data_IF_080008463122
#
_entry.id   IF_080008463122
#
_cell.length_a   1.000
_cell.length_b   1.000
_cell.length_c   1.000
_cell.angle_alpha   90.00
_cell.angle_beta   90.00
_cell.angle_gamma   90.00
#
_symmetry.space_group_name_H-M   'P 1'
#
loop_
_entity.id
_entity.type
_entity.pdbx_description
1 polymer ?
#
# COMPACT_ATOMS: atom_id res chain seq x y z
N UNK A 1 22.52 25.29 15.24
CA UNK A 1 21.29 24.98 14.94
C UNK A 1 21.63 24.85 13.32
N UNK A 2 21.65 23.50 12.56
CA UNK A 2 22.63 23.22 11.65
C UNK A 2 21.39 22.05 10.84
N UNK A 3 21.16 23.10 9.47
CA UNK A 3 20.23 22.75 8.77
C UNK A 3 20.70 21.16 7.69
N UNK A 4 20.67 20.48 7.86
CA UNK A 4 21.06 19.00 6.93
C UNK A 4 19.99 18.63 6.31
N UNK A 5 20.49 19.33 4.66
CA UNK A 5 19.38 19.82 3.40
C UNK A 5 19.82 17.87 3.03
N UNK A 6 18.69 17.05 3.14
CA UNK A 6 18.70 15.99 2.32
C UNK A 6 19.00 16.35 0.67
N UNK A 7 19.67 15.51 0.55
CA UNK A 7 20.25 15.88 -1.33
C UNK A 7 18.94 14.85 -2.05
N UNK A 8 18.49 15.68 -2.93
CA UNK A 8 17.93 15.34 -3.68
C UNK A 8 18.24 14.11 -5.12
N UNK A 9 17.97 12.85 -5.24
CA UNK A 9 18.90 11.88 -5.95
C UNK A 9 18.34 12.53 -7.40
N UNK A 10 19.24 12.55 -8.50
CA UNK A 10 18.86 13.24 -9.85
C UNK A 10 18.08 11.98 -9.95
N UNK A 11 16.97 12.64 -11.24
CA UNK A 11 16.19 11.59 -12.59
C UNK A 11 17.32 11.45 -12.95
N UNK A 12 17.19 9.79 -13.25
CA UNK A 12 18.12 8.92 -14.02
C UNK A 12 16.43 8.16 -15.26
N UNK A 13 16.79 9.23 -16.48
CA UNK A 13 15.88 8.64 -17.35
C UNK A 13 16.56 7.47 -18.43
N UNK A 14 16.76 6.02 -18.35
CA UNK A 14 17.17 5.36 -19.23
C UNK A 14 16.13 3.87 -19.59
N UNK A 15 14.84 3.90 -19.81
CA UNK A 15 14.40 2.97 -20.55
C UNK A 15 15.09 1.95 -21.22
N UNK A 16 15.90 1.08 -20.79
CA UNK A 16 16.30 -0.31 -21.88
C UNK A 16 15.13 -0.65 -22.69
N UNK A 17 15.24 -1.25 -23.78
CA UNK A 17 15.08 -1.72 -25.05
C UNK A 17 15.62 -3.11 -24.82
N UNK A 18 14.63 -4.45 -24.58
CA UNK A 18 14.56 -5.75 -24.39
C UNK A 18 14.11 -6.44 -25.76
N UNK A 19 14.48 -6.63 -26.39
CA UNK A 19 14.34 -7.46 -27.69
C UNK A 19 14.86 -9.00 -27.40
N UNK A 20 13.76 -10.08 -27.77
CA UNK A 20 14.26 -11.39 -28.12
C UNK A 20 14.60 -12.26 -27.06
N UNK A 21 13.30 -13.21 -26.34
CA UNK A 21 13.15 -14.71 -26.61
C UNK A 21 12.54 -15.35 -26.33
N UNK A 22 10.86 -15.91 -26.98
CA UNK A 22 10.50 -16.67 -26.56
C UNK A 22 9.57 -17.63 -27.51
N UNK A 23 10.17 -18.83 -28.56
CA UNK A 23 9.03 -19.64 -29.20
C UNK A 23 8.81 -20.85 -27.72
N UNK A 24 7.29 -21.21 -27.89
CA UNK A 24 7.19 -22.53 -28.03
C UNK A 24 5.59 -22.68 -27.63
N UNK A 25 4.96 -23.67 -28.34
CA UNK A 25 4.11 -24.61 -28.31
C UNK A 25 2.31 -24.06 -27.81
N UNK A 26 1.92 -24.23 -28.61
CA UNK A 26 0.16 -24.14 -29.50
C UNK A 26 -0.17 -25.98 -28.66
N UNK A 27 -0.98 -26.31 -28.28
CA UNK A 27 -1.81 -27.50 -27.97
C UNK A 27 -3.25 -26.99 -27.69
N UNK A 28 -4.35 -27.05 -28.46
CA UNK A 28 -6.09 -27.66 -28.75
C UNK A 28 -6.12 -27.89 -27.40
N UNK A 29 -7.41 -27.23 -26.71
CA UNK A 29 -8.88 -28.21 -26.94
C UNK A 29 -10.16 -26.84 -26.70
N UNK A 30 -11.07 -26.42 -27.47
CA UNK A 30 -11.46 -27.63 -27.64
C UNK A 30 -13.24 -27.42 -26.95
N UNK A 31 -13.95 -26.80 -27.55
CA UNK A 31 -15.80 -26.81 -26.84
C UNK A 31 -16.09 -25.53 -27.24
N UNK A 32 -16.57 -25.29 -27.81
CA UNK A 32 -17.95 -24.05 -28.12
C UNK A 32 -19.02 -24.73 -28.18
N UNK A 33 -20.22 -24.29 -27.40
CA UNK A 33 -21.54 -24.92 -27.52
C UNK A 33 -22.43 -24.18 -26.16
N UNK A 34 -22.57 -22.99 -26.05
CA UNK A 34 -24.11 -22.83 -25.15
C UNK A 34 -24.74 -21.17 -25.67
N UNK A 35 -25.35 -21.31 -26.92
CA UNK A 35 -26.51 -20.17 -26.81
C UNK A 35 -26.92 -19.87 -25.58
N UNK A 36 -26.97 -18.05 -25.12
CA UNK A 36 -28.18 -18.06 -24.88
C UNK A 36 -28.88 -16.43 -25.43
N UNK A 37 -29.83 -16.55 -25.51
CA UNK A 37 -30.54 -15.58 -26.38
C UNK A 37 -31.36 -14.64 -25.52
N UNK A 38 -31.16 -13.41 -24.91
CA UNK A 38 -31.56 -12.16 -24.82
C UNK A 38 -31.84 -11.24 -24.69
N UNK A 39 -33.01 -10.79 -25.53
CA UNK A 39 -33.66 -9.95 -26.16
C UNK A 39 -33.90 -8.98 -24.93
N UNK A 40 -34.20 -7.94 -25.32
CA UNK A 40 -35.74 -6.68 -24.62
C UNK A 40 -34.81 -5.20 -24.47
N UNK A 41 -35.00 -4.27 -25.61
CA UNK A 41 -34.89 -3.12 -25.78
C UNK A 41 -34.81 -2.01 -24.59
N UNK A 42 -34.40 -0.87 -25.15
CA UNK A 42 -35.37 0.65 -24.60
C UNK A 42 -34.26 1.34 -23.38
N UNK A 43 -33.33 2.74 -24.01
CA UNK A 43 -34.23 3.79 -24.03
C UNK A 43 -33.09 5.09 -24.61
N UNK A 44 -33.07 5.70 -25.40
CA UNK A 44 -32.81 6.49 -25.50
C UNK A 44 -32.96 8.29 -24.17
N UNK A 45 -31.93 8.82 -24.53
CA UNK A 45 -31.77 10.00 -23.56
C UNK A 45 -30.46 11.10 -23.87
N UNK A 46 -30.79 11.77 -24.82
CA UNK A 46 -29.43 12.62 -25.58
C UNK A 46 -29.31 13.67 -24.29
N UNK A 47 -28.02 14.57 -24.58
CA UNK A 47 -27.89 15.33 -23.67
C UNK A 47 -27.13 15.91 -24.56
N UNK A 48 -27.61 17.03 -24.62
CA UNK A 48 -26.46 18.71 -25.65
C UNK A 48 -25.91 18.98 -24.41
N UNK A 49 -24.25 19.09 -24.61
CA UNK A 49 -23.78 19.76 -24.14
C UNK A 49 -22.88 21.19 -25.13
N UNK A 50 -22.93 21.82 -24.67
CA UNK A 50 -22.27 23.07 -25.38
C UNK A 50 -21.12 23.32 -25.28
N UNK A 51 -19.89 23.86 -26.37
CA UNK A 51 -18.73 23.66 -26.59
C UNK A 51 -18.46 24.81 -26.40
N UNK A 52 -17.65 25.72 -25.42
CA UNK A 52 -17.54 27.05 -25.23
C UNK A 52 -15.71 27.34 -26.00
N UNK A 53 -15.55 28.48 -26.13
CA UNK A 53 -14.22 28.73 -27.46
C UNK A 53 -12.90 28.28 -26.27
N UNK A 54 -11.99 28.01 -26.82
CA UNK A 54 -10.19 27.83 -26.34
C UNK A 54 -9.73 28.81 -27.41
N UNK A 55 -9.27 30.18 -26.47
CA UNK A 55 -8.46 30.92 -26.96
C UNK A 55 -6.90 30.64 -26.72
N UNK A 56 -6.46 30.99 -28.46
CA UNK A 56 -5.14 30.20 -28.63
C UNK A 56 -4.16 31.63 -28.04
N UNK A 57 -3.26 31.28 -27.09
CA UNK A 57 -1.68 32.00 -26.70
C UNK A 57 -0.69 31.57 -27.52
N UNK A 58 0.06 31.62 -27.66
CA UNK A 58 1.52 32.14 -29.08
C UNK A 58 2.10 32.51 -27.89
N UNK A 59 2.99 31.36 -27.49
CA UNK A 59 4.24 32.15 -26.80
C UNK A 59 5.40 31.66 -27.78
N UNK A 60 6.02 32.38 -27.84
CA UNK A 60 7.60 32.65 -29.17
C UNK A 60 8.27 32.30 -27.95
N UNK A 61 9.43 31.32 -27.85
CA UNK A 61 10.20 30.60 -27.22
C UNK A 61 11.81 30.90 -27.83
N UNK A 62 12.92 31.62 -27.34
CA UNK A 62 14.37 32.17 -28.00
C UNK A 62 15.01 31.14 -27.13
N UNK A 63 15.68 30.12 -27.83
CA UNK A 63 16.84 29.06 -27.48
C UNK A 63 17.84 29.45 -27.05
N UNK A 64 18.59 29.51 -25.99
CA UNK A 64 19.98 29.66 -26.07
C UNK A 64 21.00 28.13 -26.10
N UNK A 65 21.81 28.11 -27.35
CA UNK A 65 23.14 27.60 -27.39
C UNK A 65 23.64 26.87 -26.29
N UNK A 66 23.77 25.36 -25.65
CA UNK A 66 24.47 25.15 -24.54
C UNK A 66 25.77 24.04 -24.77
N UNK A 67 26.81 24.92 -24.86
CA UNK A 67 27.86 24.11 -25.03
C UNK A 67 28.79 23.16 -24.13
N UNK A 68 28.98 22.01 -24.95
CA UNK A 68 29.14 20.38 -24.21
C UNK A 68 30.92 20.55 -23.99
N UNK A 69 30.58 20.14 -23.00
CA UNK A 69 32.42 20.21 -22.05
C UNK A 69 32.26 18.54 -21.58
N UNK A 70 32.74 17.66 -22.24
CA UNK A 70 33.09 15.99 -21.66
C UNK A 70 34.13 15.92 -20.73
N UNK A 71 33.58 15.62 -19.42
CA UNK A 71 34.31 15.47 -17.85
C UNK A 71 33.90 14.08 -17.79
N UNK A 72 35.22 12.90 -17.78
CA UNK A 72 35.20 11.63 -17.43
C UNK A 72 35.14 11.53 -16.22
N UNK A 73 33.73 10.83 -15.47
CA UNK A 73 33.77 10.53 -14.24
C UNK A 73 34.53 9.31 -13.61
N UNK A 74 35.99 9.69 -12.36
CA UNK A 74 36.40 9.14 -11.47
C UNK A 74 35.52 8.78 -9.83
N UNK A 75 34.62 8.61 -9.94
CA UNK A 75 33.88 8.62 -8.82
C UNK A 75 33.86 7.48 -8.38
N UNK A 76 34.98 6.31 -8.69
CA UNK A 76 34.96 5.27 -7.48
C UNK A 76 35.92 4.96 -6.61
N UNK A 77 36.46 5.83 -5.25
CA UNK A 77 37.45 5.95 -4.51
C UNK A 77 37.06 6.86 -3.98
N UNK A 78 36.35 7.08 -2.89
CA UNK A 78 36.08 7.26 -1.21
C UNK A 78 34.89 7.13 -0.82
N UNK A 79 34.60 5.42 -0.50
CA UNK A 79 33.81 5.29 0.72
C UNK A 79 35.02 5.66 1.62
N UNK A 80 35.00 6.43 2.78
CA UNK A 80 35.87 6.51 4.34
C UNK A 80 35.13 5.49 5.44
N UNK A 81 36.06 4.87 5.76
CA UNK A 81 35.87 3.87 6.88
C UNK A 81 35.00 4.72 8.01
N UNK A 82 34.91 6.37 7.74
CA UNK A 82 34.14 6.63 8.60
C UNK A 82 32.58 6.32 8.84
N UNK A 83 32.24 6.33 7.05
CA UNK A 83 30.89 6.10 6.55
C UNK A 83 30.25 4.24 7.01
N UNK A 84 31.17 3.42 7.37
CA UNK A 84 30.73 2.09 7.45
C UNK A 84 30.26 2.38 9.31
N UNK A 85 31.33 2.89 9.97
CA UNK A 85 31.52 3.17 11.60
C UNK A 85 29.61 3.68 12.06
N UNK A 86 29.67 4.84 11.10
CA UNK A 86 28.49 5.64 11.29
C UNK A 86 27.32 5.20 11.50
N UNK A 87 26.88 4.55 9.58
CA UNK A 87 26.13 3.08 9.61
C UNK A 87 25.68 1.70 10.67
N UNK A 88 26.95 1.63 11.28
CA UNK A 88 27.15 0.53 12.42
C UNK A 88 26.54 1.11 13.34
N UNK A 89 27.03 2.70 14.06
CA UNK A 89 26.43 2.95 15.45
C UNK A 89 24.81 2.99 15.04
N UNK A 90 24.25 3.69 13.67
CA UNK A 90 22.52 3.81 13.45
C UNK A 90 22.05 2.83 13.79
N UNK A 91 22.87 1.61 13.08
CA UNK A 91 21.84 0.63 13.09
C UNK A 91 22.05 0.06 14.14
N UNK A 92 22.80 0.17 15.35
CA UNK A 92 22.65 -0.18 16.72
C UNK A 92 21.68 0.23 17.69
N UNK A 93 21.58 1.62 17.09
CA UNK A 93 20.14 2.06 18.19
C UNK A 93 18.40 1.62 17.51
N UNK A 94 18.22 1.15 16.45
CA UNK A 94 17.37 0.71 15.95
C UNK A 94 16.39 -0.92 16.85
N UNK A 95 15.37 -0.64 17.18
CA UNK A 95 15.07 -1.98 18.04
C UNK A 95 14.83 -3.36 16.52
N UNK A 96 14.35 -4.55 16.79
CA UNK A 96 14.29 -5.45 16.03
C UNK A 96 12.63 -5.63 16.24
N UNK A 97 11.97 -5.70 14.96
CA UNK A 97 10.78 -6.17 15.06
C UNK A 97 9.91 -7.24 15.49
N UNK A 98 11.29 -8.23 15.01
CA UNK A 98 11.41 -9.63 15.43
C UNK A 98 10.84 -9.88 17.28
N UNK A 99 12.24 -9.17 18.09
CA UNK A 99 12.08 -9.18 18.91
C UNK A 99 10.66 -8.99 19.99
N UNK A 100 10.53 -7.60 19.64
CA UNK A 100 9.61 -6.56 19.68
C UNK A 100 7.92 -7.19 19.65
N UNK A 101 8.02 -8.17 18.59
CA UNK A 101 6.55 -8.56 18.26
C UNK A 101 6.74 -9.59 19.14
N UNK A 102 7.50 -10.78 19.03
CA UNK A 102 7.80 -11.92 19.85
C UNK A 102 7.42 -11.30 21.31
N UNK A 103 7.42 -10.44 21.90
CA UNK A 103 7.04 -9.95 23.27
C UNK A 103 5.99 -9.72 23.47
N UNK A 104 5.24 -9.52 22.37
CA UNK A 104 3.53 -9.17 22.63
C UNK A 104 2.82 -10.39 22.52
N UNK A 105 3.62 -11.86 21.70
CA UNK A 105 3.14 -12.44 21.32
C UNK A 105 1.90 -12.57 20.13
N UNK A 106 2.07 -11.49 18.86
CA UNK A 106 1.36 -11.24 17.70
C UNK A 106 1.86 -12.09 16.85
N UNK A 107 0.65 -12.83 15.62
CA UNK A 107 1.19 -13.45 14.74
C UNK A 107 1.99 -13.06 13.79
N UNK A 108 1.92 -11.57 13.64
CA UNK A 108 3.49 -10.93 12.67
C UNK A 108 4.68 -11.56 12.60
N UNK A 109 5.02 -12.11 13.43
CA UNK A 109 6.34 -13.42 13.71
C UNK A 109 6.28 -14.35 14.03
N UNK A 110 4.64 -15.20 13.86
CA UNK A 110 4.91 -16.48 14.32
C UNK A 110 5.92 -17.66 13.76
N UNK A 111 5.66 -17.13 12.29
CA UNK A 111 5.95 -17.59 11.01
C UNK A 111 7.71 -18.46 11.29
N UNK A 112 8.79 -17.81 11.57
CA UNK A 112 10.52 -18.29 11.94
C UNK A 112 9.71 -19.31 13.05
N UNK A 113 9.49 -19.41 14.14
CA UNK A 113 9.45 -20.06 15.01
C UNK A 113 8.49 -21.44 15.00
N UNK A 114 7.31 -21.79 14.19
CA UNK A 114 6.57 -22.46 13.59
C UNK A 114 7.38 -22.99 12.45
N UNK A 115 7.12 -22.11 11.38
CA UNK A 115 8.69 -22.94 10.57
C UNK A 115 9.60 -24.04 11.17
N UNK A 116 10.45 -23.33 12.04
CA UNK A 116 11.44 -24.46 12.53
C UNK A 116 10.92 -25.67 12.83
N UNK A 117 9.90 -25.65 13.62
CA UNK A 117 9.45 -26.64 14.18
C UNK A 117 8.91 -27.49 13.10
N UNK A 118 7.89 -27.29 12.50
CA UNK A 118 7.09 -27.84 11.40
C UNK A 118 8.27 -28.69 10.00
N UNK A 119 9.67 -27.74 9.71
CA UNK A 119 10.79 -28.34 9.31
C UNK A 119 11.08 -29.85 9.72
N UNK A 120 11.23 -29.50 11.44
CA UNK A 120 11.71 -30.73 12.48
C UNK A 120 11.22 -31.74 12.30
N UNK A 121 9.70 -31.76 11.93
CA UNK A 121 8.38 -32.71 12.00
C UNK A 121 7.20 -32.51 11.31
N UNK A 122 7.54 -32.73 10.50
CA UNK A 122 5.63 -32.47 8.98
C UNK A 122 4.33 -32.50 9.98
N UNK A 123 4.63 -33.36 11.15
CA UNK A 123 3.09 -33.64 11.43
C UNK A 123 2.82 -32.22 12.53
N UNK A 124 3.68 -31.34 12.80
CA UNK A 124 3.59 -30.16 13.05
C UNK A 124 3.48 -28.60 12.47
N UNK A 125 3.81 -29.23 10.92
CA UNK A 125 2.96 -28.09 9.58
C UNK A 125 1.54 -27.99 9.59
N UNK A 126 0.66 -27.09 9.49
CA UNK A 126 -0.58 -26.69 9.97
C UNK A 126 -0.78 -26.75 8.21
N UNK A 127 0.13 -26.58 6.87
CA UNK A 127 -0.16 -26.95 5.93
C UNK A 127 0.86 -28.24 5.42
N UNK A 128 1.58 -29.36 5.64
CA UNK A 128 2.42 -30.33 5.24
C UNK A 128 2.53 -30.19 3.83
N UNK A 129 1.81 -30.20 3.12
CA UNK A 129 1.28 -30.84 1.02
C UNK A 129 2.11 -29.52 0.46
N UNK A 130 2.22 -27.91 1.44
CA UNK A 130 2.75 -26.88 0.50
C UNK A 130 3.84 -27.20 0.00
N UNK A 131 4.25 -26.70 -1.24
CA UNK A 131 5.99 -26.89 -1.90
C UNK A 131 6.54 -25.49 -1.08
N UNK A 132 6.05 -23.97 -1.20
CA UNK A 132 6.65 -23.42 -0.34
C UNK A 132 6.82 -23.54 0.91
N UNK A 133 8.02 -23.83 1.55
CA UNK A 133 8.33 -24.36 3.40
C UNK A 133 7.40 -22.67 4.27
N UNK A 134 7.73 -21.75 3.85
CA UNK A 134 7.08 -20.74 4.89
C UNK A 134 5.66 -20.78 4.70
N UNK A 135 4.82 -21.36 3.65
CA UNK A 135 3.34 -21.43 3.58
C UNK A 135 3.06 -22.64 4.34
N UNK A 136 4.05 -23.61 4.70
CA UNK A 136 3.18 -24.12 5.60
C UNK A 136 3.24 -24.35 7.53
N UNK A 137 3.38 -23.14 7.49
CA UNK A 137 3.17 -22.53 8.81
C UNK A 137 1.85 -22.23 9.31
N UNK A 138 0.68 -22.05 8.42
CA UNK A 138 -0.73 -21.58 8.09
C UNK A 138 -0.54 -19.55 8.38
N UNK A 139 -1.21 -19.57 9.46
CA UNK A 139 -1.71 -18.67 10.00
C UNK A 139 -0.64 -17.79 10.74
N UNK A 140 0.68 -18.05 10.47
CA UNK A 140 2.27 -17.43 10.88
C UNK A 140 2.80 -16.59 10.03
N UNK A 141 2.84 -15.68 10.10
CA UNK A 141 3.76 -14.34 9.33
C UNK A 141 5.50 -14.21 9.57
N UNK A 142 6.05 -13.76 8.25
CA UNK A 142 7.32 -13.35 8.24
C UNK A 142 7.32 -11.76 8.24
N UNK A 143 6.85 -11.00 8.88
CA UNK A 143 6.87 -9.41 8.31
C UNK A 143 7.99 -8.99 8.95
N UNK A 144 8.57 -9.53 9.93
CA UNK A 144 9.50 -8.85 10.54
C UNK A 144 10.77 -8.33 9.68
N UNK A 145 10.88 -8.29 8.75
CA UNK A 145 12.03 -8.40 7.93
C UNK A 145 11.71 -7.15 6.69
N UNK A 146 10.52 -7.09 6.44
CA UNK A 146 9.62 -6.35 6.24
C UNK A 146 10.02 -4.54 7.05
N UNK A 147 8.98 -5.17 8.07
CA UNK A 147 8.84 -4.11 9.13
C UNK A 147 10.14 -3.21 9.44
N UNK A 148 11.12 -4.45 9.66
CA UNK A 148 12.87 -3.70 9.89
C UNK A 148 13.58 -3.06 8.83
N UNK A 149 13.10 -3.47 7.61
CA UNK A 149 13.79 -2.46 6.44
C UNK A 149 13.20 -0.90 6.29
N UNK A 150 11.81 -1.33 6.59
CA UNK A 150 10.87 0.09 6.09
C UNK A 150 10.90 0.85 7.50
N UNK A 151 9.97 0.48 8.52
CA UNK A 151 10.33 1.06 9.92
C UNK A 151 11.29 1.15 10.80
N UNK A 152 12.75 0.48 10.78
CA UNK A 152 13.51 0.75 11.48
C UNK A 152 14.28 2.12 11.50
N UNK A 153 14.04 2.82 11.12
CA UNK A 153 14.76 4.64 10.93
C UNK A 153 13.83 4.86 11.80
N UNK A 154 12.22 4.78 12.27
CA UNK A 154 11.50 5.39 12.89
C UNK A 154 11.47 4.39 14.46
N UNK A 155 12.38 3.50 14.64
CA UNK A 155 12.35 2.48 15.99
C UNK A 155 13.53 3.12 16.84
N UNK A 156 13.96 3.95 16.31
CA UNK A 156 14.77 4.84 17.25
C UNK A 156 14.46 5.56 18.62
N UNK A 157 15.02 6.15 19.25
CA UNK A 157 14.11 7.17 20.55
C UNK A 157 14.90 8.51 19.53
N UNK A 158 15.39 8.51 18.87
CA UNK A 158 16.15 10.08 18.34
C UNK A 158 15.30 10.21 16.89
N UNK A 159 14.25 9.18 16.50
CA UNK A 159 13.15 9.42 15.58
C UNK A 159 12.23 10.95 15.90
N UNK A 160 12.37 11.66 14.50
CA UNK A 160 11.32 12.56 14.76
C UNK A 160 9.51 12.77 14.99
N UNK A 161 9.14 12.57 15.41
CA UNK A 161 7.61 12.55 16.48
C UNK A 161 6.73 12.61 14.84
N UNK A 162 6.03 11.59 14.99
CA UNK A 162 4.75 11.08 13.67
C UNK A 162 3.92 10.09 14.03
N UNK A 163 2.57 10.07 13.19
CA UNK A 163 1.41 10.06 13.04
C UNK A 163 1.49 7.96 12.77
N UNK A 164 1.07 7.15 13.22
CA UNK A 164 1.54 5.80 12.73
C UNK A 164 -0.34 5.17 13.04
N UNK A 165 -0.86 4.72 12.29
CA UNK A 165 -2.21 3.83 12.14
C UNK A 165 -2.35 2.66 11.64
N UNK A 166 -2.64 2.10 12.81
CA UNK A 166 -3.02 0.41 12.39
C UNK A 166 -4.54 0.26 12.21
N UNK A 167 -4.70 0.11 11.00
CA UNK A 167 -6.58 -0.33 10.09
C UNK A 167 -6.48 -2.12 10.56
N UNK A 168 -6.86 -2.45 12.09
CA UNK A 168 -7.18 -3.77 12.60
C UNK A 168 -6.68 -3.49 13.99
N UNK A 169 -7.44 -3.73 14.80
CA UNK A 169 -6.67 -3.64 16.12
C UNK A 169 -7.09 -5.30 16.83
N UNK A 170 -8.24 -5.99 16.17
CA UNK A 170 -8.64 -7.09 17.25
C UNK A 170 -8.24 -7.26 18.34
N UNK A 171 -7.34 -7.81 18.66
CA UNK A 171 -7.18 -8.25 19.97
C UNK A 171 -5.80 -7.12 20.70
N UNK A 172 -5.40 -6.70 20.13
CA UNK A 172 -4.65 -5.19 20.35
C UNK A 172 -2.95 -5.80 20.20
N UNK A 173 -2.57 -6.93 20.01
CA UNK A 173 -1.22 -7.65 20.28
C UNK A 173 -0.16 -7.05 19.57
N UNK A 174 -0.71 -6.79 17.85
CA UNK A 174 -0.22 -5.78 16.80
C UNK A 174 0.13 -4.77 17.19
N UNK A 175 -1.33 -3.84 17.37
CA UNK A 175 -1.18 -2.68 18.05
C UNK A 175 0.40 -2.44 19.47
N UNK A 176 0.14 -3.06 20.27
CA UNK A 176 1.30 -3.15 21.09
C UNK A 176 2.45 -3.24 20.74
N UNK A 177 2.99 -4.38 19.86
CA UNK A 177 4.10 -4.34 19.55
C UNK A 177 4.97 -2.95 18.50
N UNK A 178 3.41 -2.51 17.39
CA UNK A 178 4.15 -1.16 17.34
C UNK A 178 4.61 -0.03 18.19
N UNK A 179 3.30 0.04 19.23
CA UNK A 179 3.70 1.02 19.89
C UNK A 179 5.35 0.78 20.90
N UNK A 180 5.61 -0.67 21.11
CA UNK A 180 6.61 -0.46 21.28
C UNK A 180 8.07 -0.54 20.74
N UNK A 181 7.82 -0.97 19.25
CA UNK A 181 8.77 -0.55 18.18
C UNK A 181 9.35 1.00 17.61
N UNK A 182 7.86 1.69 18.01
CA UNK A 182 7.79 2.92 17.13
C UNK A 182 7.77 4.38 18.28
N UNK A 183 8.82 4.38 19.22
CA UNK A 183 8.46 4.95 20.74
C UNK A 183 8.15 6.65 20.33
N UNK A 184 8.73 6.83 19.54
CA UNK A 184 8.75 8.43 18.89
C UNK A 184 6.58 8.52 18.15
N UNK A 185 6.13 7.78 17.99
CA UNK A 185 4.83 7.75 17.14
C UNK A 185 3.63 8.09 17.84
N UNK A 186 2.93 8.79 17.34
CA UNK A 186 1.52 9.13 18.10
C UNK A 186 0.61 8.23 17.17
N UNK A 187 0.20 6.81 18.33
CA UNK A 187 -0.36 5.94 17.46
C UNK A 187 -2.05 5.50 17.74
N UNK A 188 -2.71 5.53 16.36
CA UNK A 188 -3.74 5.31 15.88
C UNK A 188 -4.30 3.82 15.67
N UNK A 189 -4.98 3.31 16.30
CA UNK A 189 -6.01 2.28 15.55
C UNK A 189 -7.21 1.85 15.49
N UNK A 190 -7.57 1.36 14.19
CA UNK A 190 -9.14 1.34 14.22
C UNK A 190 -9.79 -0.32 14.03
N UNK A 191 -10.87 -0.38 14.42
CA UNK A 191 -11.22 -1.64 15.01
C UNK A 191 -12.80 -1.64 14.69
N UNK A 192 -13.41 -2.52 13.67
CA UNK A 192 -14.98 -2.66 13.85
C UNK A 192 -15.70 -3.67 15.14
N UNK A 193 -15.17 -4.24 15.73
CA UNK A 193 -15.54 -5.31 16.67
C UNK A 193 -15.79 -4.67 18.03
N UNK A 194 -15.25 -3.64 18.15
CA UNK A 194 -15.08 -2.79 18.94
C UNK A 194 -16.66 -1.58 19.17
N UNK A 195 -17.13 -1.85 17.71
CA UNK A 195 -18.79 -0.87 17.94
C UNK A 195 -20.07 -2.01 18.72
N UNK A 196 -21.04 -0.96 18.80
CA UNK A 196 -22.23 -2.12 19.41
C UNK A 196 -22.39 -3.54 18.86
N UNK A 197 -22.60 -4.63 19.52
CA UNK A 197 -23.07 -5.66 19.08
C UNK A 197 -24.37 -6.32 18.56
N UNK A 198 -24.70 -6.51 17.49
CA UNK A 198 -26.00 -7.05 16.56
C UNK A 198 -25.59 -7.55 14.87
N UNK A 199 -26.97 -7.55 14.63
CA UNK A 199 -26.71 -7.62 13.14
C UNK A 199 -26.20 -6.56 12.09
N UNK A 200 -25.12 -7.04 11.24
CA UNK A 200 -24.46 -6.17 10.34
C UNK A 200 -25.35 -5.53 9.74
N UNK A 201 -26.85 -5.86 9.26
CA UNK A 201 -27.85 -4.89 8.44
C UNK A 201 -27.83 -3.31 9.22
N UNK A 202 -27.73 -3.70 10.59
CA UNK A 202 -27.85 -2.78 11.62
C UNK A 202 -26.40 -1.29 11.78
N UNK A 203 -25.80 -2.10 10.76
CA UNK A 203 -24.23 -1.07 11.45
C UNK A 203 -23.44 -1.72 12.53
N UNK A 204 -24.18 -3.06 13.06
CA UNK A 204 -23.61 -3.57 14.47
C UNK A 204 -22.86 -4.86 14.03
N UNK A 205 -21.82 -5.39 15.10
CA UNK A 205 -20.47 -5.83 14.70
C UNK A 205 -21.34 -7.49 15.63
N UNK A 206 -21.58 -8.90 15.07
CA UNK A 206 -22.00 -9.60 15.50
C UNK A 206 -21.20 -10.64 16.23
N UNK A 207 -20.60 -10.59 16.08
CA UNK A 207 -19.21 -11.80 16.69
C UNK A 207 -18.74 -11.13 18.19
N UNK A 208 -19.05 -10.50 18.37
CA UNK A 208 -18.58 -9.70 20.12
C UNK A 208 -17.24 -8.95 20.04
N UNK A 209 -17.05 -8.24 21.11
CA UNK A 209 -15.66 -7.23 21.12
C UNK A 209 -14.19 -8.15 21.17
N UNK A 210 -13.28 -8.18 20.22
CA UNK A 210 -12.32 -8.71 20.70
C UNK A 210 -11.33 -7.65 20.88
N UNK A 211 -11.84 -6.74 20.62
CA UNK A 211 -11.06 -5.57 21.64
C UNK A 211 -10.45 -5.11 22.61
N UNK A 212 -12.04 -5.89 23.66
CA UNK A 212 -12.07 -5.46 25.12
C UNK A 212 -11.06 -6.97 25.65
N UNK A 213 -10.39 -7.81 24.61
CA UNK A 213 -9.61 -8.67 25.31
C UNK A 213 -8.25 -8.06 25.65
N UNK A 214 -8.15 -6.54 25.01
CA UNK A 214 -6.94 -5.86 25.57
C UNK A 214 -6.89 -5.35 26.55
N UNK A 215 -5.51 -5.55 28.07
CA UNK A 215 -5.47 -5.22 28.92
C UNK A 215 -5.70 -3.71 29.05
N UNK A 216 -5.38 -2.89 27.88
CA UNK A 216 -5.45 -1.63 27.44
C UNK A 216 -6.34 -1.08 27.24
N UNK A 217 -7.61 -1.78 26.54
CA UNK A 217 -8.70 -1.55 25.67
C UNK A 217 -9.07 -0.14 26.03
N UNK A 218 -9.66 0.16 27.27
CA UNK A 218 -10.41 1.10 27.68
C UNK A 218 -9.18 2.30 27.84
N UNK A 219 -8.02 2.03 28.34
CA UNK A 219 -7.18 3.23 28.38
C UNK A 219 -6.86 3.61 26.44
N UNK A 220 -6.94 2.73 25.32
CA UNK A 220 -6.83 3.17 24.26
C UNK A 220 -8.32 3.82 23.97
N UNK A 221 -9.09 3.60 24.35
CA UNK A 221 -10.22 4.17 23.72
C UNK A 221 -10.63 6.01 24.50
N UNK A 222 -10.04 6.02 25.89
CA UNK A 222 -10.25 7.38 26.67
C UNK A 222 -9.09 8.09 26.25
N UNK A 223 -7.99 7.60 25.90
CA UNK A 223 -6.81 8.35 25.15
C UNK A 223 -7.03 8.42 23.50
N UNK A 224 -8.47 8.01 22.67
CA UNK A 224 -8.46 8.10 21.04
C UNK A 224 -7.14 7.87 20.85
N UNK A 225 -6.74 6.58 21.11
CA UNK A 225 -5.82 5.94 20.25
C UNK A 225 -6.52 4.62 19.89
N UNK A 226 -7.98 4.02 20.00
CA UNK A 226 -8.42 3.39 19.30
C UNK A 226 -9.68 3.92 18.76
N UNK A 227 -10.22 3.84 17.73
CA UNK A 227 -11.67 4.61 17.25
C UNK A 227 -12.29 2.94 17.21
N UNK A 228 -13.16 3.21 17.43
CA UNK A 228 -14.08 1.98 16.69
C UNK A 228 -15.38 2.55 15.82
N UNK A 229 -15.28 1.48 14.79
CA UNK A 229 -15.83 1.64 13.49
C UNK A 229 -15.44 0.96 12.25
N UNK A 230 -16.30 1.17 11.37
CA UNK A 230 -16.16 0.15 9.99
C UNK A 230 -14.77 1.22 9.08
N UNK A 231 -13.67 0.85 9.01
CA UNK A 231 -12.92 1.33 8.54
C UNK A 231 -12.81 0.59 6.73
N UNK A 232 -13.92 0.05 6.20
CA UNK A 232 -14.27 0.70 5.08
C UNK A 232 -15.28 1.78 4.51
N UNK A 233 -15.90 2.39 5.94
CA UNK A 233 -16.74 3.52 5.53
C UNK A 233 -16.13 5.20 5.52
N UNK A 234 -16.15 5.40 4.21
CA UNK A 234 -15.75 6.97 3.84
C UNK A 234 -16.06 7.36 4.90
N UNK A 235 -16.99 8.05 5.34
CA UNK A 235 -17.86 9.19 6.45
C UNK A 235 -16.85 8.59 8.05
N UNK A 236 -17.15 7.57 8.14
CA UNK A 236 -15.84 6.94 9.47
C UNK A 236 -14.40 7.63 9.30
N UNK A 237 -14.06 7.10 8.52
CA UNK A 237 -12.74 7.35 8.05
C UNK A 237 -12.29 9.22 8.17
N UNK A 238 -12.80 9.63 7.58
CA UNK A 238 -13.04 11.20 7.12
C UNK A 238 -13.27 11.95 8.77
N UNK A 239 -14.04 10.87 9.04
CA UNK A 239 -14.28 11.75 10.75
C UNK A 239 -13.72 11.92 11.74
N UNK A 240 -12.82 10.58 12.44
CA UNK A 240 -11.23 10.08 12.49
C UNK A 240 -10.09 10.84 11.92
N UNK A 241 -10.22 11.10 10.37
CA UNK A 241 -8.96 12.00 10.22
C UNK A 241 -8.83 13.42 10.39
N UNK A 242 -10.47 14.09 10.61
CA UNK A 242 -10.36 15.60 10.42
C UNK A 242 -10.73 15.55 11.95
N UNK A 243 -11.05 14.91 13.12
CA UNK A 243 -11.32 15.15 14.09
C UNK A 243 -10.42 15.17 15.34
N UNK A 244 -9.90 13.91 14.98
CA UNK A 244 -8.29 13.36 15.53
C UNK A 244 -7.40 13.40 15.00
N UNK A 245 -7.02 12.89 14.25
CA UNK A 245 -5.79 12.99 13.69
C UNK A 245 -5.11 14.18 12.90
N UNK A 246 -5.97 14.78 12.54
CA UNK A 246 -5.47 16.10 11.76
C UNK A 246 -5.56 16.98 12.30
N UNK A 247 -4.93 17.65 12.89
CA UNK A 247 -5.13 19.03 14.40
C UNK A 247 -4.12 19.93 14.13
N UNK A 248 -3.67 20.86 14.40
CA UNK A 248 -3.16 22.02 14.33
C UNK A 248 -1.35 21.71 14.58
N UNK A 249 -1.62 21.05 15.83
CA UNK A 249 -0.65 20.32 16.70
C UNK A 249 -0.09 19.13 16.86
N UNK A 250 -0.52 18.00 16.08
CA UNK A 250 -0.46 17.10 15.30
C UNK A 250 0.81 16.83 14.63
N UNK A 251 1.97 15.60 14.96
CA UNK A 251 3.17 15.34 13.77
C UNK A 251 1.89 14.84 12.36
N UNK A 252 3.07 14.98 11.43
CA UNK A 252 2.45 14.36 10.39
C UNK A 252 2.23 12.89 10.00
N UNK A 253 1.21 12.71 9.54
CA UNK A 253 0.90 11.03 8.98
C UNK A 253 2.55 10.69 8.18
N UNK A 254 3.11 9.65 8.90
CA UNK A 254 4.04 9.07 8.00
C UNK A 254 3.61 7.13 8.02
N UNK A 255 2.97 6.51 8.50
CA UNK A 255 2.86 5.05 8.78
C UNK A 255 1.31 4.66 8.60
N UNK A 256 0.72 3.90 8.08
CA UNK A 256 -0.14 3.28 7.40
C UNK A 256 0.04 1.93 7.29
N UNK A 257 -0.78 0.97 8.28
CA UNK A 257 -0.82 -0.44 8.08
C UNK A 257 -2.25 -0.94 7.76
N UNK A 258 -2.74 -1.39 7.07
CA UNK A 258 -3.77 -2.43 7.02
C UNK A 258 -3.65 -3.37 7.33
N UNK A 259 -3.99 -4.23 8.36
CA UNK A 259 -4.24 -5.65 9.01
C UNK A 259 -6.09 -5.76 9.08
N UNK A 260 -6.52 -5.05 8.36
CA UNK A 260 -8.25 -5.02 8.89
C UNK A 260 -8.75 -6.28 8.26
N UNK A 261 -9.88 -6.09 8.07
CA UNK A 261 -10.72 -7.53 7.29
C UNK A 261 -10.25 -8.24 6.21
N UNK A 262 -9.43 -7.86 5.78
CA UNK A 262 -8.42 -8.60 4.82
C UNK A 262 -9.74 -8.85 3.95
N UNK A 263 -10.64 -8.38 3.09
CA UNK A 263 -11.18 -8.30 2.15
C UNK A 263 -10.78 -6.94 0.95
N UNK A 264 -10.80 -7.71 -0.34
CA UNK A 264 -9.70 -6.83 -1.37
C UNK A 264 -10.47 -5.47 -1.49
N UNK A 265 -11.80 -5.57 -0.96
CA UNK A 265 -12.94 -3.74 -1.16
C UNK A 265 -11.90 -3.06 -0.03
N UNK A 266 -11.67 -3.55 1.56
CA UNK A 266 -11.28 -2.84 2.18
C UNK A 266 -9.64 -2.28 1.86
N UNK A 267 -9.02 -3.35 1.58
CA UNK A 267 -7.54 -3.11 1.30
C UNK A 267 -7.31 -1.83 0.49
N UNK A 268 -8.37 -1.94 -1.23
CA UNK A 268 -8.36 -0.83 -1.58
C UNK A 268 -8.58 0.52 -1.24
N UNK A 269 -9.76 0.57 -0.19
CA UNK A 269 -9.83 1.76 0.23
C UNK A 269 -9.14 2.22 1.26
N UNK A 270 -8.27 1.74 1.57
CA UNK A 270 -7.32 1.82 2.75
C UNK A 270 -5.97 2.55 1.11
N UNK A 271 -6.15 1.92 0.66
CA UNK A 271 -5.08 2.77 -0.64
C UNK A 271 -5.35 4.23 -0.74
N UNK A 272 -6.98 3.80 -1.14
CA UNK A 272 -7.56 5.23 -1.94
C UNK A 272 -7.46 6.83 -0.97
N UNK A 273 -7.69 5.99 0.47
CA UNK A 273 -8.06 6.94 1.53
C UNK A 273 -6.60 7.43 2.29
N UNK A 274 -5.76 6.41 2.51
CA UNK A 274 -4.70 6.70 3.15
C UNK A 274 -4.16 7.02 2.46
N UNK A 275 -3.49 6.47 1.42
CA UNK A 275 -1.93 7.14 0.86
C UNK A 275 -2.09 8.31 0.37
N UNK A 276 -2.98 9.06 -0.27
CA UNK A 276 -3.26 10.27 -0.34
C UNK A 276 -2.44 11.01 0.68
N UNK A 277 -2.69 11.07 1.95
CA UNK A 277 -2.89 11.79 2.93
C UNK A 277 -1.52 11.33 3.42
N UNK A 278 -0.74 10.48 3.63
CA UNK A 278 1.16 10.13 3.90
C UNK A 278 1.63 11.17 3.31
N UNK A 279 2.56 11.41 4.32
CA UNK A 279 3.61 12.98 4.27
C UNK A 279 4.28 12.02 2.99
N UNK A 280 5.39 12.82 2.52
CA UNK A 280 6.51 12.73 1.52
C UNK A 280 7.39 11.76 2.22
N UNK A 281 7.64 10.57 1.41
CA UNK A 281 8.53 9.52 2.00
C UNK A 281 7.76 8.60 3.30
N UNK A 282 6.58 9.00 3.81
CA UNK A 282 5.99 7.70 4.10
C UNK A 282 5.17 6.81 3.64
N UNK A 283 4.82 5.97 4.46
CA UNK A 283 4.72 4.23 3.78
C UNK A 283 3.00 4.23 4.25
N UNK A 284 2.60 3.38 3.40
CA UNK A 284 1.36 2.48 3.37
C UNK A 284 1.74 0.84 3.07
N UNK A 285 1.54 -0.25 4.46
CA UNK A 285 1.80 -1.25 3.99
C UNK A 285 0.13 -2.10 4.32
N UNK A 286 0.23 -3.23 3.67
CA UNK A 286 -0.99 -4.14 3.58
C UNK A 286 -0.64 -5.03 3.47
N UNK A 287 -1.08 -5.50 4.95
CA UNK A 287 -0.69 -7.34 5.36
C UNK A 287 -1.72 -8.08 4.37
N UNK A 288 -1.58 -9.20 4.78
CA UNK A 288 -2.79 -10.69 4.38
C UNK A 288 -3.12 -10.54 3.22
N UNK A 289 -2.03 -10.55 2.18
CA UNK A 289 -2.38 -10.15 0.69
C UNK A 289 -2.03 -11.66 0.04
N UNK A 290 -2.64 -12.54 0.67
CA UNK A 290 -2.89 -14.19 0.36
C UNK A 290 -3.71 -14.66 -0.39
N UNK A 291 -3.26 -15.61 -1.46
CA UNK A 291 -4.66 -16.45 -2.16
C UNK A 291 -5.46 -17.17 -1.91
N UNK A 292 -6.75 -16.04 -0.95
CA UNK A 292 -7.75 -16.35 -0.18
C UNK A 292 -8.81 -15.68 -0.98
N UNK A 293 -9.94 -16.17 -1.03
CA UNK A 293 -10.84 -15.73 -2.02
C UNK A 293 -11.28 -14.11 -1.44
N UNK A 294 -11.15 -14.29 -0.20
CA UNK A 294 -11.81 -12.05 0.10
C UNK A 294 -10.50 -11.48 -0.24
N UNK A 295 -9.15 -11.88 -0.05
CA UNK A 295 -8.19 -10.64 -0.92
C UNK A 295 -7.67 -11.18 -1.69
N UNK A 296 -7.69 -12.56 -2.54
CA UNK A 296 -7.22 -12.31 -4.14
C UNK A 296 -7.40 -11.33 -4.76
N UNK A 297 -8.72 -10.79 -5.10
CA UNK A 297 -8.79 -10.01 -6.06
C UNK A 297 -8.01 -8.34 -5.71
N UNK A 298 -7.68 -7.88 -4.55
CA UNK A 298 -6.38 -7.06 -3.90
C UNK A 298 -4.94 -7.66 -4.62
N UNK A 299 -4.61 -9.09 -4.35
CA UNK A 299 -3.40 -9.36 -5.41
C UNK A 299 -3.45 -9.61 -7.06
N UNK A 300 -4.69 -9.90 -7.74
CA UNK A 300 -4.12 -10.24 -8.63
C UNK A 300 -5.22 -9.16 -10.04
N UNK A 301 -6.02 -8.26 -9.10
CA UNK A 301 -6.31 -6.85 -9.76
C UNK A 301 -5.14 -5.59 -9.44
N UNK A 302 -5.58 -5.12 -8.10
CA UNK A 302 -5.45 -4.39 -7.54
C UNK A 302 -3.90 -3.97 -7.98
N UNK A 303 -3.18 -5.06 -6.96
CA UNK A 303 -1.39 -4.56 -7.54
C UNK A 303 -1.17 -4.38 -8.77
N UNK A 304 -1.61 -5.40 -9.42
CA UNK A 304 -0.78 -5.56 -11.27
C UNK A 304 -1.35 -4.29 -11.87
N UNK A 305 -2.45 -3.41 -11.47
CA UNK A 305 -2.86 -2.24 -12.00
C UNK A 305 -2.08 -0.68 -11.56
N UNK A 306 -1.67 -1.17 -10.22
CA UNK A 306 -0.42 0.15 -9.16
C UNK A 306 1.06 -0.18 -10.26
N UNK A 307 1.40 -1.46 -10.20
CA UNK A 307 2.64 -1.86 -10.66
C UNK A 307 2.71 -0.85 -12.02
N UNK A 308 1.41 -1.26 -13.18
CA UNK A 308 1.42 -0.57 -14.49
C UNK A 308 1.54 0.67 -14.39
N UNK A 309 0.69 1.69 -13.36
CA UNK A 309 0.98 2.64 -12.66
C UNK A 309 2.24 3.61 -12.65
N UNK A 310 2.47 2.76 -11.36
CA UNK A 310 4.20 3.08 -10.89
C UNK A 310 5.36 2.85 -12.57
N UNK A 311 4.93 2.65 -13.45
CA UNK A 311 5.78 2.67 -14.75
C UNK A 311 5.12 3.44 -15.97
N UNK A 312 4.14 4.15 -15.86
CA UNK A 312 3.15 5.20 -16.40
C UNK A 312 3.89 6.07 -17.13
N UNK A 313 4.41 6.77 -18.04
CA UNK A 313 5.20 7.67 -18.35
C UNK A 313 4.78 8.73 -19.47
N UNK A 314 3.21 8.45 -19.41
CA UNK A 314 2.31 9.38 -20.45
C UNK A 314 2.68 9.85 -21.70
N UNK A 315 3.79 8.53 -22.48
CA UNK A 315 3.82 8.89 -24.15
C UNK A 315 2.88 9.00 -24.94
N UNK A 316 2.69 9.93 -26.02
CA UNK A 316 1.68 10.24 -26.81
C UNK A 316 2.19 8.93 -27.66
N UNK A 317 2.72 8.41 -28.23
CA UNK A 317 3.34 7.12 -28.66
C UNK A 317 2.69 6.29 -28.67
N UNK A 318 2.43 5.62 -27.44
CA UNK A 318 1.91 4.70 -27.00
C UNK A 318 -0.03 5.17 -26.37
N UNK A 319 -0.78 4.66 -26.75
CA UNK A 319 -1.96 4.62 -26.02
C UNK A 319 -2.03 3.90 -24.65
N UNK A 320 -1.76 4.42 -23.52
CA UNK A 320 -1.24 3.91 -22.08
C UNK A 320 -2.16 5.00 -21.96
N UNK A 321 -3.00 4.19 -20.76
CA UNK A 321 -3.43 5.20 -19.73
C UNK A 321 -3.44 4.59 -18.19
N UNK A 322 -3.50 5.76 -17.39
CA UNK A 322 -3.41 5.28 -15.64
C UNK A 322 -4.77 4.95 -15.29
N UNK A 323 -4.32 3.58 -14.66
CA UNK A 323 -5.78 2.89 -14.09
C UNK A 323 -5.93 3.88 -12.37
N UNK A 324 -5.62 4.59 -11.90
CA UNK A 324 -5.36 5.23 -10.47
C UNK A 324 -4.52 6.28 -10.74
N UNK A 325 -5.61 7.32 -11.23
CA UNK A 325 -4.66 8.52 -11.71
C UNK A 325 -4.43 9.40 -10.16
N UNK A 326 -5.32 8.93 -9.32
CA UNK A 326 -4.98 9.70 -7.64
C UNK A 326 -3.85 9.42 -6.90
N UNK A 327 -3.52 8.14 -7.66
CA UNK A 327 -2.55 6.89 -6.52
C UNK A 327 -1.09 7.57 -7.08
N UNK A 328 -1.28 7.33 -8.78
CA UNK A 328 -0.03 7.20 -9.61
C UNK A 328 0.78 8.73 -9.27
N UNK A 329 0.52 9.70 -9.10
CA UNK A 329 1.17 11.08 -9.16
C UNK A 329 1.98 11.20 -7.55
N UNK A 330 1.68 9.95 -6.81
CA UNK A 330 2.01 10.25 -5.55
C UNK A 330 3.14 8.92 -4.91
N UNK A 331 2.92 7.76 -6.04
CA UNK A 331 3.56 6.64 -5.48
C UNK A 331 5.10 6.81 -6.06
N UNK A 332 6.08 6.11 -5.22
CA UNK A 332 7.32 6.04 -5.87
C UNK A 332 7.78 5.11 -5.43
N UNK A 333 7.59 4.00 -4.69
CA UNK A 333 8.00 2.61 -5.43
C UNK A 333 6.89 1.82 -4.60
N UNK A 334 6.86 0.26 -4.94
CA UNK A 334 5.96 -0.91 -4.28
C UNK A 334 6.81 -1.78 -4.10
N UNK A 335 6.86 -2.48 -2.57
CA UNK A 335 7.94 -3.45 -2.50
C UNK A 335 6.93 -4.89 -1.89
N UNK A 336 6.55 -5.83 -2.08
CA UNK A 336 6.39 -7.17 -2.26
C UNK A 336 6.95 -8.26 -1.62
N UNK A 337 6.80 -8.23 -0.16
CA UNK A 337 6.97 -9.93 0.44
C UNK A 337 6.31 -10.97 0.46
N UNK A 338 6.46 -11.88 0.85
CA UNK A 338 5.19 -13.29 1.60
C UNK A 338 3.82 -12.69 2.22
N UNK A 339 3.24 -12.22 1.45
CA UNK A 339 1.41 -11.78 1.74
C UNK A 339 1.32 -10.46 2.09
N UNK A 340 2.17 -9.68 2.13
CA UNK A 340 2.77 -8.26 2.79
C UNK A 340 3.61 -7.53 1.16
N UNK A 341 2.25 -5.96 1.00
CA UNK A 341 3.30 -5.18 0.37
C UNK A 341 3.29 -3.57 1.33
N UNK A 342 4.21 -2.78 0.54
CA UNK A 342 4.66 -1.37 1.11
C UNK A 342 4.71 -0.31 0.08
N UNK A 343 3.64 0.73 -0.28
CA UNK A 343 3.74 1.38 -1.21
C UNK A 343 4.01 2.89 -0.68
N UNK A 344 4.96 2.85 -1.03
CA UNK A 344 6.06 4.27 -0.70
C UNK A 344 5.42 5.93 -1.22
N UNK A 345 5.53 6.77 -0.62
CA UNK A 345 5.38 8.26 -0.85
C UNK A 345 6.71 8.83 -1.48
N UNK A 346 6.30 9.72 -2.68
CA UNK A 346 6.87 10.37 -3.34
C UNK A 346 7.36 11.47 -2.44
N UNK A 347 8.29 12.54 -2.94
CA UNK A 347 8.30 13.96 -2.73
C UNK A 347 7.10 14.62 -2.49
N UNK A 348 5.89 14.52 -3.53
CA UNK A 348 4.86 15.14 -3.50
C UNK A 348 3.76 15.21 -2.28
N UNK A 349 3.64 16.73 -1.44
CA UNK A 349 2.76 16.86 -0.38
C UNK A 349 1.72 16.44 -0.45
N UNK A 350 0.93 15.81 1.02
CA UNK A 350 -0.03 14.79 1.42
C UNK A 350 -1.29 15.85 1.11
N UNK A 351 -2.41 15.26 0.05
CA UNK A 351 -3.77 15.67 -0.67
C UNK A 351 -4.20 14.75 0.06
N UNK A 352 -5.88 15.76 0.37
CA UNK A 352 -7.16 15.51 0.39
C UNK A 352 -8.22 15.38 -0.76
N UNK A 353 -8.44 14.53 -1.06
CA UNK A 353 -9.20 14.11 -2.19
C UNK A 353 -11.00 14.62 -1.96
N UNK A 354 -11.50 14.33 -2.45
CA UNK A 354 -12.70 14.85 -2.52
C UNK A 354 -13.69 13.23 -2.30
N UNK A 355 -14.87 12.96 -1.44
CA UNK A 355 -15.43 11.78 -1.64
C UNK A 355 -14.88 10.83 -2.22
N UNK A 356 -15.58 10.68 -3.57
CA UNK A 356 -15.44 10.63 -4.79
C UNK A 356 -14.07 9.62 -5.32
N UNK A 357 -13.11 10.43 -5.10
CA UNK A 357 -11.76 10.45 -5.31
C UNK A 357 -11.03 9.87 -4.49
N UNK A 358 -11.55 9.96 -3.43
CA UNK A 358 -10.84 9.26 -1.94
C UNK A 358 -11.63 7.01 -1.98
N UNK A 359 -12.72 7.26 -2.69
CA UNK A 359 -12.81 5.73 -2.69
C UNK A 359 -12.63 4.87 -3.94
N UNK A 360 -12.80 3.61 -4.03
CA UNK A 360 -12.06 2.55 -5.32
C UNK A 360 -13.16 3.15 -6.46
N UNK A 361 -12.22 3.38 -7.08
CA UNK A 361 -13.19 3.80 -8.55
C UNK A 361 -13.94 2.20 -9.20
N UNK A 362 -15.09 2.53 -9.82
CA UNK A 362 -15.64 1.19 -10.73
C UNK A 362 -14.76 -0.09 -11.20
N UNK A 363 -13.84 0.66 -11.52
CA UNK A 363 -12.93 -0.61 -12.46
C UNK A 363 -12.17 -1.04 -11.64
N UNK A 364 -11.72 -1.05 -9.95
CA UNK A 364 -10.65 -1.26 -9.43
C UNK A 364 -10.28 -2.35 -9.28
N UNK A 365 -11.76 -3.74 -9.01
CA UNK A 365 -11.32 -4.69 -9.74
C UNK A 365 -11.43 -5.43 -11.18
N UNK A 366 -11.25 -4.95 -12.06
CA UNK A 366 -11.57 -4.73 -13.28
C UNK A 366 -10.45 -4.88 -14.21
N UNK A 367 -9.31 -5.98 -13.66
CA UNK A 367 -7.92 -5.61 -13.88
C UNK A 367 -7.38 -5.78 -15.88
N UNK A 368 -8.55 -5.96 -16.61
CA UNK A 368 -8.91 -6.29 -17.89
C UNK A 368 -9.56 -5.24 -18.50
N UNK A 369 -9.90 -4.17 -17.63
CA UNK A 369 -10.21 -2.68 -17.85
C UNK A 369 -8.61 -2.00 -18.37
N UNK A 370 -7.98 -2.20 -17.48
CA UNK A 370 -6.87 -1.58 -17.65
C UNK A 370 -5.13 -2.29 -17.71
N UNK A 371 -4.90 -3.44 -17.72
CA UNK A 371 -3.83 -4.03 -18.10
C UNK A 371 -3.72 -4.23 -19.28
N UNK A 372 -5.03 -5.01 -19.59
CA UNK A 372 -4.94 -4.95 -20.84
C UNK A 372 -4.99 -3.97 -21.83
N UNK A 373 -4.18 -3.54 -23.19
CA UNK A 373 -4.07 -2.27 -24.14
C UNK A 373 -5.83 -2.99 -24.89
N UNK A 374 -6.87 -2.15 -24.63
CA UNK A 374 -7.85 -2.24 -25.97
C UNK A 374 -7.89 -1.88 -27.17
N UNK A 375 -7.38 -3.07 -27.80
CA UNK A 375 -6.99 -2.38 -29.05
C UNK A 375 -7.89 -1.47 -29.72
N UNK A 376 -7.89 -0.52 -30.18
CA UNK A 376 -9.23 0.60 -30.98
C UNK A 376 -9.57 -0.98 -31.99
N UNK A 377 -10.54 -0.93 -31.80
CA UNK A 377 -10.94 -1.65 -33.73
C UNK A 377 -10.88 -0.50 -34.49
N UNK A 378 -10.02 -0.27 -34.88
CA UNK A 378 -9.40 0.60 -35.95
C UNK A 378 -10.61 0.54 -36.71
N UNK A 379 -10.85 1.73 -37.12
CA UNK A 379 -12.33 2.35 -37.90
C UNK A 379 -11.54 1.99 -39.34
N UNK A 380 -11.98 0.88 -39.95
CA UNK A 380 -11.75 0.58 -41.27
C UNK A 380 -12.10 1.51 -42.25
N UNK A 381 -11.15 1.85 -42.59
CA UNK A 381 -11.08 3.08 -43.70
C UNK A 381 -11.75 2.74 -44.76
#
# INVERSE_FOLDING_TARGET
MIIMRRRSLGSISECYSWKNALIVSALILGGIGLFFQRGGNNQDLGFLLQAQGSSRMTSTTTTPSIRSTSHANDQNSLLTTDTADQLSAANAERRDFYEVASSTGTDKVWGPRRLKECLQDNSKCVRPDMIAPKCRTGAGHFYHTLYNRWLGEYSTDNAEPFQFLEVGFYNGRGFDAYKKFLPRAETHSMEIACIEPGPRAEGKWPWGNFASKNPNYQHYLDTKQLHCGDASDYDFLHNIWTTQMKRPDAPPLKVVIDDGAHLAQHMATSLFFWFPRIEPGGVLIVEDIQPIAEANNFRTHVLPQVMKDLHFCGDPRFQDEMCFPTIQPLLHSVHCEMHICVFERNDQPAVEYSKELSMPPKNTFDAASCLFYKPEAKASL
#
